data_IF_621247060668
#
_entry.id   IF_621247060668
#
_cell.length_a   1.000
_cell.length_b   1.000
_cell.length_c   1.000
_cell.angle_alpha   90.00
_cell.angle_beta   90.00
_cell.angle_gamma   90.00
#
_symmetry.space_group_name_H-M   'P 1'
#
loop_
_entity.id
_entity.type
_entity.pdbx_description
1 polymer ?
#
# COMPACT_ATOMS: atom_id res chain seq x y z
N UNK A 1 28.71 -27.24 12.48
CA UNK A 1 27.79 -27.60 12.35
C UNK A 1 26.54 -26.75 12.32
N UNK A 2 26.54 -26.01 13.73
CA UNK A 2 25.15 -25.67 14.13
C UNK A 2 24.57 -24.20 13.51
N UNK A 3 25.67 -23.37 12.95
CA UNK A 3 25.28 -21.92 12.53
C UNK A 3 24.42 -22.06 11.38
N UNK A 4 24.55 -22.88 10.34
CA UNK A 4 24.13 -22.68 9.03
C UNK A 4 22.60 -22.94 8.76
N UNK A 5 22.02 -23.94 9.80
CA UNK A 5 20.48 -24.09 9.89
C UNK A 5 20.02 -22.98 11.09
N UNK A 6 20.48 -23.13 12.02
CA UNK A 6 19.82 -21.16 12.59
C UNK A 6 19.55 -20.07 11.75
N UNK A 7 20.62 -20.15 11.00
CA UNK A 7 20.27 -19.33 9.76
C UNK A 7 19.41 -18.98 8.53
N UNK A 8 19.69 -20.51 8.65
CA UNK A 8 18.11 -20.76 7.37
C UNK A 8 16.83 -20.61 8.38
N UNK A 9 16.75 -21.14 9.37
CA UNK A 9 15.31 -20.45 10.24
C UNK A 9 14.97 -19.43 10.00
N UNK A 10 16.07 -18.63 10.43
CA UNK A 10 15.93 -16.95 10.77
C UNK A 10 15.27 -16.49 9.43
N UNK A 11 15.97 -17.07 8.66
CA UNK A 11 16.09 -16.49 7.14
C UNK A 11 14.64 -16.78 6.62
N UNK A 12 14.03 -18.40 6.90
CA UNK A 12 12.75 -18.31 6.43
C UNK A 12 11.78 -17.49 7.25
N UNK A 13 11.38 -17.25 8.66
CA UNK A 13 11.18 -16.47 9.59
C UNK A 13 10.74 -14.68 8.80
N UNK A 14 12.22 -14.52 8.46
CA UNK A 14 12.12 -13.01 7.91
C UNK A 14 11.50 -12.91 6.53
N UNK A 15 11.67 -13.90 5.47
CA UNK A 15 10.73 -14.07 4.56
C UNK A 15 9.07 -14.07 4.75
N UNK A 16 8.92 -14.28 5.75
CA UNK A 16 7.31 -15.08 6.14
C UNK A 16 6.70 -13.55 6.64
N UNK A 17 7.29 -12.96 7.17
CA UNK A 17 7.55 -11.79 7.98
C UNK A 17 7.25 -10.49 7.01
N UNK A 18 7.94 -10.18 6.08
CA UNK A 18 8.26 -9.82 4.65
C UNK A 18 6.63 -10.10 3.94
N UNK A 19 6.14 -11.16 3.71
CA UNK A 19 5.35 -11.57 3.17
C UNK A 19 3.79 -10.90 3.93
N UNK A 20 3.33 -10.99 5.33
CA UNK A 20 2.92 -10.59 5.85
C UNK A 20 2.69 -9.09 5.61
N UNK A 21 3.59 -8.39 5.86
CA UNK A 21 3.69 -6.75 5.64
C UNK A 21 3.36 -6.34 4.05
N UNK A 22 3.73 -7.05 3.56
CA UNK A 22 3.35 -6.91 2.07
C UNK A 22 1.88 -6.94 1.41
N UNK A 23 1.38 -8.28 1.80
CA UNK A 23 0.11 -8.14 1.76
C UNK A 23 -0.76 -7.27 2.56
N UNK A 24 -0.43 -6.98 3.62
CA UNK A 24 -1.13 -5.55 4.79
C UNK A 24 -0.77 -4.23 3.41
N UNK A 25 0.68 -4.10 3.10
CA UNK A 25 0.70 -2.94 2.38
C UNK A 25 -0.30 -2.85 1.20
N UNK A 26 -0.30 -3.78 0.41
CA UNK A 26 -1.47 -4.23 -0.58
C UNK A 26 -2.60 -3.90 -0.17
N UNK A 27 -3.53 -4.25 0.97
CA UNK A 27 -4.45 -4.03 1.90
C UNK A 27 -4.67 -2.52 1.35
N UNK A 28 -3.85 -1.93 2.18
CA UNK A 28 -4.28 -0.19 2.75
C UNK A 28 -3.72 0.67 1.34
N UNK A 29 -2.95 0.12 -0.18
CA UNK A 29 -3.03 0.70 -1.04
C UNK A 29 -4.49 0.61 -1.72
N UNK A 30 -5.05 -0.60 -1.88
CA UNK A 30 -6.18 -0.91 -2.31
C UNK A 30 -7.57 -0.17 -1.73
N UNK A 31 -7.58 -0.38 -0.40
CA UNK A 31 -8.01 0.58 0.36
C UNK A 31 -8.14 2.32 0.02
N UNK A 32 -7.07 3.09 0.16
CA UNK A 32 -6.58 4.28 -0.12
C UNK A 32 -7.25 4.50 -1.83
N UNK A 33 -6.79 3.64 -2.71
CA UNK A 33 -7.54 3.90 -4.04
C UNK A 33 -8.88 3.58 -3.94
N UNK A 34 -9.70 2.87 -2.98
CA UNK A 34 -10.85 3.12 -3.16
C UNK A 34 -11.57 4.70 -2.66
N UNK A 35 -11.01 5.48 -1.35
CA UNK A 35 -11.08 6.15 -0.95
C UNK A 35 -10.86 7.48 -2.20
N UNK A 36 -9.58 7.30 -2.66
CA UNK A 36 -9.95 8.27 -4.08
C UNK A 36 -11.04 8.55 -4.81
N UNK A 37 -11.29 7.34 -5.57
CA UNK A 37 -12.48 6.95 -6.19
C UNK A 37 -13.58 7.22 -5.45
N UNK A 38 -14.00 6.87 -4.36
CA UNK A 38 -15.28 7.49 -3.98
C UNK A 38 -15.45 8.83 -3.60
N UNK A 39 -14.16 9.62 -3.48
CA UNK A 39 -14.27 10.86 -3.03
C UNK A 39 -14.39 11.82 -3.71
N UNK A 40 -13.56 11.24 -5.41
CA UNK A 40 -14.16 11.82 -6.99
C UNK A 40 -15.53 11.41 -7.27
N UNK A 41 -15.82 10.26 -6.48
CA UNK A 41 -17.71 10.45 -7.52
C UNK A 41 -18.72 11.23 -6.26
N UNK A 42 -17.91 11.45 -5.03
CA UNK A 42 -18.76 12.70 -4.44
C UNK A 42 -18.83 14.23 -4.47
N UNK A 43 -18.03 14.27 -5.76
CA UNK A 43 -17.32 15.94 -6.37
C UNK A 43 -16.52 16.39 -5.18
N UNK A 44 -15.52 15.60 -4.50
CA UNK A 44 -14.49 16.38 -3.83
C UNK A 44 -13.17 16.55 -4.40
N UNK A 45 -13.12 17.84 -4.40
CA UNK A 45 -11.81 19.00 -4.94
C UNK A 45 -10.51 17.69 -5.11
N UNK A 46 -9.82 17.48 -6.46
CA UNK A 46 -8.76 16.98 -5.97
C UNK A 46 -7.58 17.16 -5.02
N UNK A 47 -7.45 18.68 -5.16
CA UNK A 47 -6.65 19.04 -3.54
C UNK A 47 -7.17 18.94 -2.30
N UNK A 48 -8.48 18.21 -2.15
CA UNK A 48 -8.53 17.94 -0.72
C UNK A 48 -8.37 16.27 -0.70
N UNK A 49 -8.66 15.46 -2.22
CA UNK A 49 -8.31 14.43 -2.05
C UNK A 49 -6.91 14.06 -1.68
N UNK A 50 -6.09 15.09 -2.29
CA UNK A 50 -4.41 15.01 -2.38
C UNK A 50 -4.20 14.92 -0.89
N UNK A 51 -4.40 15.78 0.30
CA UNK A 51 -4.52 16.26 1.78
C UNK A 51 -4.99 14.50 2.07
N UNK A 52 -6.21 14.39 2.14
CA UNK A 52 -6.64 13.15 2.84
C UNK A 52 -5.83 11.95 2.91
N UNK A 53 -5.52 11.75 1.18
CA UNK A 53 -4.81 10.35 0.85
C UNK A 53 -3.49 10.30 0.85
N UNK A 54 -2.34 11.50 0.87
CA UNK A 54 -0.88 11.98 0.95
C UNK A 54 -0.29 11.29 -0.75
N UNK A 55 -1.54 11.67 -1.25
CA UNK A 55 -0.92 10.96 -2.62
C UNK A 55 -0.78 13.09 -3.41
N UNK A 56 0.24 12.91 -4.08
CA UNK A 56 0.41 13.50 -5.39
C UNK A 56 -1.02 13.82 -6.69
N UNK A 57 -1.48 15.00 -6.98
CA UNK A 57 -2.10 15.01 -8.02
C UNK A 57 -1.76 13.96 -8.88
N UNK A 58 -0.50 14.50 -9.65
CA UNK A 58 0.02 12.89 -11.07
C UNK A 58 -0.58 11.73 -10.13
N UNK A 59 -0.64 11.56 -8.92
CA UNK A 59 -1.00 9.84 -8.65
C UNK A 59 -2.82 9.94 -8.16
N UNK A 60 -3.29 10.99 -7.83
CA UNK A 60 -4.75 10.92 -7.86
C UNK A 60 -5.12 10.71 -9.32
N UNK A 61 -4.35 11.06 -10.24
CA UNK A 61 -5.13 11.76 -11.75
C UNK A 61 -5.36 9.91 -12.31
N UNK A 62 -3.62 9.11 -11.83
CA UNK A 62 -3.61 7.99 -12.10
C UNK A 62 -4.68 7.24 -11.92
N UNK A 63 -4.88 7.25 -10.81
CA UNK A 63 -6.21 6.01 -9.76
C UNK A 63 -7.58 6.56 -10.55
N UNK A 64 -7.63 7.79 -11.25
CA UNK A 64 -9.10 8.53 -11.51
C UNK A 64 -9.21 8.03 -13.02
N UNK A 65 -8.27 7.95 -13.77
CA UNK A 65 -8.11 7.52 -15.10
C UNK A 65 -8.24 8.67 -16.15
N UNK A 66 -8.03 9.88 -15.37
CA UNK A 66 -8.08 11.26 -16.22
C UNK A 66 -6.70 12.25 -16.30
#
# INVERSE_FOLDING_TARGET
>A
MSNKWEMLGQLQEQSTRLRKVEKQLDKLQNERYQLVQSAHEKGVRISEICEATGLSRPGVYRILSL
#
